data_IF_586254035045
#
_entry.id   IF_586254035045
#
_cell.length_a   1.000
_cell.length_b   1.000
_cell.length_c   1.000
_cell.angle_alpha   90.00
_cell.angle_beta   90.00
_cell.angle_gamma   90.00
#
_symmetry.space_group_name_H-M   'P 1'
#
loop_
_entity.id
_entity.type
_entity.pdbx_description
1 polymer ?
#
# COMPACT_ATOMS: atom_id res chain seq x y z
N UNK A 1 -13.44 -11.19 31.37
CA UNK A 1 -13.21 -12.11 32.52
C UNK A 1 -13.24 -13.42 31.86
N UNK A 2 -11.93 -13.61 31.36
CA UNK A 2 -10.85 -14.52 31.77
C UNK A 2 -11.43 -16.18 32.32
N UNK A 3 -10.86 -17.19 31.96
CA UNK A 3 -10.30 -18.30 32.06
C UNK A 3 -10.79 -19.34 30.80
N UNK A 4 -9.68 -20.47 30.50
CA UNK A 4 -8.84 -20.86 30.95
C UNK A 4 -8.57 -21.65 29.64
N UNK A 5 -7.31 -22.15 29.14
CA UNK A 5 -7.00 -23.41 28.70
C UNK A 5 -6.71 -24.63 29.24
N UNK A 6 -7.50 -25.92 28.06
CA UNK A 6 -7.27 -26.90 28.84
C UNK A 6 -6.87 -27.59 27.46
N UNK A 7 -5.40 -28.17 27.23
CA UNK A 7 -4.84 -28.83 26.18
C UNK A 7 -4.29 -30.07 26.44
N UNK A 8 -5.00 -31.07 27.25
CA UNK A 8 -4.17 -32.44 27.63
C UNK A 8 -3.14 -32.27 26.88
N UNK A 9 -1.94 -32.81 28.09
CA UNK A 9 -0.69 -33.53 27.52
C UNK A 9 -0.74 -35.07 27.92
N UNK A 10 -0.62 -35.62 26.29
CA UNK A 10 -0.65 -37.41 26.10
C UNK A 10 0.78 -37.32 26.58
N UNK A 11 1.44 -38.33 27.47
CA UNK A 11 2.20 -38.94 28.09
C UNK A 11 3.15 -40.09 27.09
N UNK A 12 3.86 -39.14 26.34
CA UNK A 12 4.58 -40.14 25.75
C UNK A 12 6.16 -39.85 26.24
N UNK A 13 6.24 -41.59 26.68
CA UNK A 13 7.48 -42.09 27.13
C UNK A 13 8.73 -41.93 26.14
N UNK A 14 10.01 -41.35 26.09
CA UNK A 14 10.61 -40.96 25.87
C UNK A 14 11.58 -42.09 26.63
N UNK A 15 12.30 -42.87 25.70
CA UNK A 15 13.32 -44.16 25.82
C UNK A 15 14.62 -43.16 26.43
N UNK A 16 15.46 -43.11 27.27
CA UNK A 16 17.14 -42.83 27.91
C UNK A 16 17.87 -43.28 26.91
N UNK A 17 18.55 -42.10 26.07
CA UNK A 17 19.65 -42.68 25.28
C UNK A 17 20.86 -41.07 25.26
N UNK A 18 21.97 -42.10 25.51
CA UNK A 18 23.11 -40.84 26.00
C UNK A 18 22.97 -40.15 25.21
N UNK A 19 23.44 -38.61 26.00
CA UNK A 19 23.59 -37.15 25.25
C UNK A 19 25.20 -37.57 25.11
N UNK A 20 25.09 -38.26 23.73
CA UNK A 20 26.69 -37.67 23.20
C UNK A 20 26.85 -36.27 22.48
N UNK A 21 27.43 -35.49 22.92
CA UNK A 21 28.02 -34.21 23.07
C UNK A 21 28.26 -33.54 21.50
N UNK A 22 28.28 -34.97 20.53
CA UNK A 22 28.65 -34.36 18.89
C UNK A 22 28.03 -34.30 18.38
N UNK A 23 26.59 -34.15 18.34
CA UNK A 23 25.32 -33.83 17.10
C UNK A 23 25.13 -32.32 17.46
N UNK A 24 25.52 -31.76 18.73
CA UNK A 24 25.25 -30.16 18.79
C UNK A 24 25.04 -29.37 17.47
N UNK A 25 26.05 -29.39 16.87
CA UNK A 25 26.39 -28.84 15.96
C UNK A 25 25.65 -28.86 14.74
N UNK A 26 25.10 -29.75 14.36
CA UNK A 26 23.47 -29.89 13.27
C UNK A 26 22.47 -29.94 13.79
N UNK A 27 22.02 -29.32 14.66
CA UNK A 27 20.66 -28.46 15.36
C UNK A 27 20.30 -27.12 14.94
N UNK A 28 21.72 -26.42 15.12
CA UNK A 28 21.24 -24.63 14.78
C UNK A 28 21.01 -24.79 13.20
N UNK A 29 20.78 -25.52 12.26
CA UNK A 29 20.64 -25.10 10.79
C UNK A 29 18.79 -25.18 10.73
N UNK A 30 18.29 -26.25 11.29
CA UNK A 30 16.69 -25.71 10.85
C UNK A 30 16.06 -24.89 11.84
N UNK A 31 16.80 -23.65 12.40
CA UNK A 31 15.96 -22.93 13.56
C UNK A 31 15.77 -21.96 12.35
N UNK A 32 15.99 -21.20 11.36
CA UNK A 32 16.42 -20.21 10.85
C UNK A 32 15.20 -20.11 9.40
N UNK A 33 14.80 -21.15 9.12
CA UNK A 33 13.33 -21.10 8.09
C UNK A 33 12.53 -20.72 8.54
N UNK A 34 11.89 -20.61 10.07
CA UNK A 34 10.44 -19.81 10.39
C UNK A 34 10.07 -18.19 10.31
N UNK A 35 11.50 -17.44 9.59
CA UNK A 35 11.19 -16.12 9.33
C UNK A 35 11.26 -14.93 8.36
N UNK A 36 10.91 -15.66 7.32
CA UNK A 36 10.80 -14.96 6.27
C UNK A 36 9.45 -14.67 5.63
N UNK A 37 8.34 -14.79 6.47
CA UNK A 37 6.76 -14.59 6.04
C UNK A 37 6.46 -13.44 6.28
N UNK A 38 6.89 -12.67 6.73
CA UNK A 38 6.99 -10.98 6.49
C UNK A 38 6.73 -10.10 5.51
N UNK A 39 7.15 -10.07 4.07
CA UNK A 39 7.49 -9.13 3.05
C UNK A 39 6.86 -10.06 1.62
N UNK A 40 5.55 -10.04 1.87
CA UNK A 40 4.92 -10.19 0.45
C UNK A 40 4.39 -9.17 0.43
N UNK A 41 4.62 -7.82 0.35
CA UNK A 41 4.29 -6.70 -0.09
C UNK A 41 3.71 -6.76 -2.09
N UNK A 42 2.46 -7.25 -1.58
CA UNK A 42 2.00 -7.62 -3.46
C UNK A 42 0.98 -6.17 -3.24
N UNK A 43 1.69 -5.49 -4.46
CA UNK A 43 1.41 -4.13 -4.69
C UNK A 43 0.54 -4.36 -5.40
N UNK A 44 -1.01 -4.15 -5.62
CA UNK A 44 -1.81 -4.05 -6.35
C UNK A 44 -2.10 -3.45 -7.51
N UNK A 45 -1.47 -3.43 -8.76
CA UNK A 45 -0.98 -2.52 -9.42
C UNK A 45 -2.20 -2.34 -10.64
N UNK A 46 -3.41 -3.30 -10.20
CA UNK A 46 -4.94 -3.40 -10.97
C UNK A 46 -5.48 -2.63 -10.15
N UNK A 47 -5.12 -2.15 -8.81
CA UNK A 47 -6.19 -1.41 -8.12
C UNK A 47 -5.29 0.22 -8.11
N UNK A 48 -4.22 0.73 -8.52
CA UNK A 48 -3.92 1.58 -8.99
C UNK A 48 -4.46 2.29 -10.37
N UNK A 49 -4.41 1.52 -11.51
CA UNK A 49 -5.07 1.53 -12.63
C UNK A 49 -6.29 1.94 -12.62
N UNK A 50 -7.31 0.88 -11.91
CA UNK A 50 -8.83 1.55 -12.00
C UNK A 50 -8.76 2.63 -11.20
N UNK A 51 -8.26 3.27 -10.17
CA UNK A 51 -8.16 4.76 -9.51
C UNK A 51 -8.02 6.06 -10.46
N UNK A 52 -6.94 5.32 -11.46
CA UNK A 52 -6.35 6.41 -12.41
C UNK A 52 -7.82 6.39 -13.53
N UNK A 53 -8.14 5.69 -13.86
CA UNK A 53 -9.25 5.39 -15.19
C UNK A 53 -10.37 6.51 -14.45
N UNK A 54 -11.28 6.15 -13.15
CA UNK A 54 -11.87 6.56 -12.31
C UNK A 54 -11.99 8.05 -11.99
N UNK A 55 -10.75 8.77 -11.99
CA UNK A 55 -10.35 10.02 -11.85
C UNK A 55 -10.29 10.30 -13.52
N UNK A 56 -10.31 9.83 -14.63
CA UNK A 56 -10.35 10.30 -16.21
C UNK A 56 -11.86 10.20 -16.32
N UNK A 57 -12.98 9.02 -16.33
CA UNK A 57 -14.01 8.95 -16.19
C UNK A 57 -15.20 10.23 -15.23
N UNK A 58 -14.34 10.26 -13.84
CA UNK A 58 -15.09 11.58 -13.49
C UNK A 58 -14.86 12.70 -14.04
N UNK A 59 -14.11 13.05 -14.53
CA UNK A 59 -13.38 14.41 -15.10
C UNK A 59 -13.66 14.57 -16.69
N UNK A 60 -14.00 13.44 -17.04
CA UNK A 60 -15.38 13.44 -18.85
C UNK A 60 -16.46 13.90 -18.73
N UNK A 61 -16.62 13.69 -17.49
CA UNK A 61 -18.73 14.16 -17.19
C UNK A 61 -18.85 15.74 -16.49
N UNK A 62 -17.40 15.95 -16.35
CA UNK A 62 -17.32 17.40 -15.33
C UNK A 62 -17.63 17.00 -14.08
N UNK A 63 -17.73 16.08 -13.48
CA UNK A 63 -18.23 15.14 -11.94
C UNK A 63 -16.04 15.55 -11.00
N UNK A 64 -16.17 16.93 -10.80
CA UNK A 64 -15.08 17.33 -10.35
C UNK A 64 -14.88 17.48 -8.68
N UNK A 65 -15.77 16.60 -8.57
CA UNK A 65 -16.42 16.04 -7.00
C UNK A 65 -15.92 14.41 -6.50
N UNK A 66 -16.22 14.13 -7.69
CA UNK A 66 -15.69 12.56 -7.81
C UNK A 66 -14.18 12.56 -7.83
N UNK A 67 -14.08 13.72 -8.95
CA UNK A 67 -12.86 13.91 -9.86
C UNK A 67 -11.51 13.89 -8.16
N UNK A 68 -12.28 14.54 -7.54
CA UNK A 68 -11.45 15.15 -5.77
C UNK A 68 -11.06 13.76 -5.63
N UNK A 69 -12.09 13.70 -5.22
CA UNK A 69 -12.30 11.77 -4.25
C UNK A 69 -10.90 10.69 -4.55
N UNK A 70 -10.73 10.53 -5.82
CA UNK A 70 -9.62 9.85 -5.98
C UNK A 70 -8.18 10.69 -5.93
N UNK A 71 -8.09 11.22 -5.48
CA UNK A 71 -7.01 12.11 -5.36
C UNK A 71 -6.51 12.32 -3.86
N UNK A 72 -5.30 11.87 -3.71
CA UNK A 72 -4.29 11.63 -2.40
C UNK A 72 -4.85 13.17 -1.36
N UNK A 73 -4.91 13.56 -0.49
CA UNK A 73 -5.10 14.44 0.54
C UNK A 73 -4.11 15.62 0.33
N UNK A 74 -2.68 15.27 0.25
CA UNK A 74 -1.36 15.28 0.09
C UNK A 74 -1.05 15.45 -1.64
N UNK A 75 -2.01 15.02 -2.79
CA UNK A 75 -0.88 15.06 -3.86
C UNK A 75 -0.67 16.33 -4.29
N UNK A 76 0.12 15.97 -5.08
CA UNK A 76 1.21 16.90 -5.40
C UNK A 76 1.36 17.00 -7.15
N UNK A 77 0.86 18.29 -7.80
CA UNK A 77 1.20 18.17 -9.18
C UNK A 77 1.93 19.31 -9.60
N UNK A 78 2.65 18.78 -10.43
CA UNK A 78 3.83 19.45 -10.94
C UNK A 78 3.82 20.09 -12.67
N UNK A 79 3.00 20.83 -13.01
CA UNK A 79 2.56 21.74 -13.93
C UNK A 79 4.45 22.08 -14.75
N UNK A 80 3.98 21.79 -16.01
CA UNK A 80 5.24 22.37 -17.04
C UNK A 80 5.16 23.63 -16.74
N UNK A 81 6.71 24.09 -16.70
CA UNK A 81 6.54 25.91 -16.75
C UNK A 81 6.25 26.90 -17.68
N UNK A 82 6.32 25.87 -19.20
CA UNK A 82 6.05 26.33 -19.91
C UNK A 82 4.39 26.54 -20.15
N UNK A 83 3.27 26.11 -19.73
CA UNK A 83 2.04 26.17 -19.23
C UNK A 83 1.75 27.91 -18.86
N UNK A 84 0.50 28.62 -19.00
CA UNK A 84 0.39 29.69 -18.27
C UNK A 84 -0.28 29.27 -16.56
N UNK A 85 -0.49 27.87 -16.39
CA UNK A 85 -0.69 27.67 -15.45
C UNK A 85 0.14 26.89 -14.79
N UNK A 86 1.64 26.73 -15.03
CA UNK A 86 2.89 26.05 -14.95
C UNK A 86 3.08 26.12 -13.07
N UNK A 87 3.47 25.33 -12.47
CA UNK A 87 3.36 25.88 -10.82
C UNK A 87 3.79 23.93 -10.01
N UNK A 88 3.95 24.31 -9.40
CA UNK A 88 3.55 23.27 -7.80
C UNK A 88 1.88 23.40 -7.06
N UNK A 89 1.24 22.46 -7.00
CA UNK A 89 0.53 22.63 -6.12
C UNK A 89 0.23 21.42 -5.64
N UNK A 90 -0.22 21.63 -4.42
CA UNK A 90 -0.43 20.72 -3.12
C UNK A 90 -2.26 20.48 -3.21
N UNK A 91 -2.83 19.23 -2.69
CA UNK A 91 -4.24 19.28 -2.85
C UNK A 91 -4.92 19.62 -4.01
N UNK A 92 -6.04 18.81 -4.04
CA UNK A 92 -6.67 18.60 -5.56
C UNK A 92 -7.43 19.69 -5.35
N UNK A 93 -8.02 20.67 -4.55
CA UNK A 93 -8.52 22.09 -4.59
C UNK A 93 -7.22 23.17 -5.26
N UNK A 94 -6.12 22.82 -5.30
CA UNK A 94 -5.29 23.95 -5.56
C UNK A 94 -4.78 23.65 -6.85
N UNK A 95 -5.21 22.38 -7.52
CA UNK A 95 -5.02 21.87 -8.82
C UNK A 95 -6.22 22.45 -9.55
N UNK A 96 -7.47 21.87 -9.01
CA UNK A 96 -8.71 22.45 -9.70
C UNK A 96 -8.46 24.07 -9.95
N UNK A 97 -8.53 25.07 -8.81
CA UNK A 97 -7.95 26.04 -9.12
C UNK A 97 -6.94 27.09 -9.92
N UNK A 98 -5.71 26.20 -9.78
CA UNK A 98 -4.41 26.60 -10.34
C UNK A 98 -4.49 26.19 -11.95
N UNK A 99 -4.61 24.95 -12.27
CA UNK A 99 -4.87 24.47 -13.17
C UNK A 99 -6.14 24.18 -14.31
N UNK A 100 -7.09 23.28 -14.17
CA UNK A 100 -8.19 23.30 -14.52
C UNK A 100 -8.94 24.77 -14.77
N UNK A 101 -9.68 25.42 -13.35
CA UNK A 101 -10.02 27.04 -13.85
C UNK A 101 -9.25 27.94 -14.87
N UNK A 102 -8.00 28.01 -15.11
CA UNK A 102 -7.33 28.72 -15.77
C UNK A 102 -7.73 27.89 -17.58
N UNK A 103 -7.61 26.56 -17.42
CA UNK A 103 -7.84 25.79 -18.76
C UNK A 103 -8.88 26.19 -19.50
N UNK A 104 -9.80 26.05 -18.71
CA UNK A 104 -11.48 26.26 -19.34
C UNK A 104 -11.72 27.97 -19.93
N UNK A 105 -10.83 28.84 -19.25
CA UNK A 105 -10.79 30.27 -19.18
C UNK A 105 -10.19 30.93 -20.69
N UNK A 106 -9.00 29.66 -20.88
CA UNK A 106 -7.58 30.14 -21.79
C UNK A 106 -7.84 29.21 -23.08
N UNK A 107 -8.95 28.03 -23.13
CA UNK A 107 -8.78 27.70 -24.50
C UNK A 107 -10.63 27.13 -24.47
N UNK A 108 -11.22 28.61 -24.61
CA UNK A 108 -12.95 27.84 -24.93
C UNK A 108 -12.92 27.43 -26.17
N UNK A 109 -14.04 26.99 -26.48
CA UNK A 109 -14.58 26.13 -27.63
C UNK A 109 -14.27 26.81 -29.13
#
# INVERSE_FOLDING_TARGET
MKLKDSFVFAFILIPKQGINVMSKKLILVMGIAVSLSACQHSSNDTSITEVAKASYDAFAVGDMEAWAATQAEDVRWRMPKGFPYGGDYVGSQAVMEGVFSPIGKLWPD
#
